data_IF_650966889782
#
_entry.id   IF_650966889782
#
_cell.length_a   1.000
_cell.length_b   1.000
_cell.length_c   1.000
_cell.angle_alpha   90.00
_cell.angle_beta   90.00
_cell.angle_gamma   90.00
#
_symmetry.space_group_name_H-M   'P 1'
#
loop_
_entity.id
_entity.type
_entity.pdbx_description
1 polymer ?
#
# COMPACT_ATOMS: atom_id res chain seq x y z
N UNK A 1 -8.54 -10.48 9.16
CA UNK A 1 -7.60 -10.69 9.75
C UNK A 1 -7.21 -9.54 11.28
N UNK A 2 -6.53 -9.48 12.40
CA UNK A 2 -6.39 -9.32 13.11
C UNK A 2 -4.72 -9.21 13.87
N UNK A 3 -3.90 -8.24 13.46
CA UNK A 3 -2.67 -8.74 14.45
C UNK A 3 -1.57 -7.63 13.63
N UNK A 4 -0.12 -7.19 14.24
CA UNK A 4 -0.01 -5.83 13.67
C UNK A 4 1.56 -6.86 14.29
N UNK A 5 2.25 -7.18 13.17
CA UNK A 5 4.22 -7.91 13.29
C UNK A 5 4.60 -7.09 12.75
N UNK A 6 5.69 -6.95 13.91
CA UNK A 6 7.23 -6.40 14.00
C UNK A 6 8.08 -7.92 13.36
N UNK A 7 8.67 -7.00 12.18
CA UNK A 7 9.39 -7.75 11.36
C UNK A 7 11.12 -6.74 11.41
N UNK A 8 12.34 -8.06 11.44
CA UNK A 8 13.08 -7.18 12.00
C UNK A 8 14.28 -8.18 11.11
N UNK A 9 15.18 -7.25 9.95
CA UNK A 9 15.63 -8.50 9.44
C UNK A 9 16.99 -7.57 9.55
N UNK A 10 18.21 -8.62 9.58
CA UNK A 10 19.59 -7.40 9.66
C UNK A 10 20.49 -8.61 9.88
N UNK A 11 22.04 -8.06 9.31
CA UNK A 11 23.06 -9.07 8.96
C UNK A 11 23.64 -7.65 9.07
N UNK A 12 25.62 -7.84 9.48
CA UNK A 12 26.62 -7.32 9.60
C UNK A 12 26.72 -5.39 9.06
N UNK A 13 25.93 -5.73 7.76
CA UNK A 13 25.51 -4.32 7.04
C UNK A 13 23.84 -3.45 6.70
N UNK A 14 23.30 -4.12 7.14
CA UNK A 14 21.68 -3.32 6.89
C UNK A 14 21.03 -4.54 7.67
N UNK A 15 19.82 -3.25 8.20
CA UNK A 15 18.68 -3.58 9.31
C UNK A 15 17.45 -2.71 8.83
N UNK A 16 16.41 -3.75 8.71
CA UNK A 16 14.92 -3.32 8.37
C UNK A 16 14.29 -3.81 9.72
N UNK A 17 13.28 -2.43 9.79
CA UNK A 17 12.75 -3.17 10.93
C UNK A 17 11.63 -2.17 10.60
N UNK A 18 10.62 -3.08 10.43
CA UNK A 18 9.03 -2.31 10.52
C UNK A 18 7.92 -3.30 10.46
N UNK A 19 7.09 -3.21 11.12
CA UNK A 19 5.57 -3.23 11.06
C UNK A 19 4.36 -3.76 10.04
N UNK A 20 4.58 -5.06 9.72
CA UNK A 20 2.67 -5.45 8.86
C UNK A 20 1.41 -4.85 9.73
N UNK A 21 0.61 -4.43 9.36
CA UNK A 21 -0.48 -4.47 9.99
C UNK A 21 -2.08 -4.45 8.94
N UNK A 22 -1.97 -4.89 8.01
CA UNK A 22 -2.70 -5.27 7.17
C UNK A 22 -2.44 -6.73 6.49
N UNK A 23 -3.45 -7.37 5.93
CA UNK A 23 -3.69 -8.63 4.60
C UNK A 23 -2.33 -8.18 3.91
N UNK A 24 -2.39 -7.20 3.18
CA UNK A 24 -1.71 -6.36 1.98
C UNK A 24 -0.32 -5.30 2.65
N UNK A 25 0.79 -5.30 2.30
CA UNK A 25 1.40 -4.29 2.50
C UNK A 25 2.53 -4.20 1.28
N UNK A 26 2.28 -2.68 0.34
CA UNK A 26 2.98 -2.62 -0.76
C UNK A 26 4.12 -1.93 -0.45
N UNK A 27 5.23 -2.19 -0.88
CA UNK A 27 6.49 -1.15 -1.23
C UNK A 27 6.72 -1.13 -2.49
N UNK A 28 6.92 0.53 -2.58
CA UNK A 28 6.84 1.30 -3.95
C UNK A 28 8.36 1.97 -3.83
N UNK A 29 9.03 2.35 -4.89
CA UNK A 29 9.60 3.19 -5.28
C UNK A 29 10.96 3.16 -5.78
N UNK A 30 11.91 4.09 -6.16
CA UNK A 30 13.02 3.49 -7.21
C UNK A 30 13.81 2.61 -6.94
N UNK A 31 14.64 2.33 -8.25
CA UNK A 31 15.69 1.74 -7.93
C UNK A 31 16.97 2.22 -6.63
N UNK A 32 17.19 0.74 -6.59
CA UNK A 32 18.53 0.99 -5.37
C UNK A 32 18.17 1.73 -4.05
N UNK A 33 16.96 1.79 -3.09
CA UNK A 33 16.58 1.92 -2.16
C UNK A 33 16.45 1.04 -1.29
N UNK A 34 16.72 -0.15 -1.40
CA UNK A 34 16.87 -1.64 -0.61
C UNK A 34 15.96 -2.93 -0.85
N UNK A 35 14.72 -2.65 -1.86
CA UNK A 35 13.44 -3.22 -1.59
C UNK A 35 13.87 -4.70 -2.31
N UNK A 36 14.46 -4.59 -3.02
CA UNK A 36 15.29 -6.23 -3.74
C UNK A 36 16.12 -6.87 -2.71
N UNK A 37 16.82 -6.14 -1.98
CA UNK A 37 17.93 -6.46 -0.64
C UNK A 37 16.86 -6.70 0.21
N UNK A 38 15.91 -6.58 1.04
CA UNK A 38 14.63 -6.97 1.90
C UNK A 38 14.54 -8.78 1.30
N UNK A 39 13.81 -8.42 0.20
CA UNK A 39 13.37 -9.82 -0.35
C UNK A 39 14.63 -11.03 -0.49
N UNK A 40 15.50 -10.40 -0.67
CA UNK A 40 16.69 -11.46 -1.24
C UNK A 40 17.24 -11.78 0.42
N UNK A 41 16.99 -10.92 1.29
CA UNK A 41 17.78 -11.04 3.03
C UNK A 41 16.82 -12.38 3.37
N UNK A 42 15.34 -12.16 2.92
CA UNK A 42 14.49 -13.13 3.64
C UNK A 42 14.57 -14.73 2.85
N UNK A 43 14.66 -14.76 1.55
CA UNK A 43 14.85 -15.95 0.60
C UNK A 43 16.50 -16.42 0.66
N UNK A 44 17.38 -15.64 1.35
CA UNK A 44 18.73 -16.34 1.91
C UNK A 44 18.33 -17.03 3.20
N UNK A 45 17.71 -16.15 4.49
CA UNK A 45 17.39 -16.90 5.31
C UNK A 45 16.97 -17.94 5.30
N UNK A 46 15.20 -18.05 4.87
CA UNK A 46 14.45 -19.17 4.60
C UNK A 46 15.63 -20.66 3.87
N UNK A 47 16.38 -20.39 3.05
CA UNK A 47 17.42 -21.40 2.32
C UNK A 47 18.20 -21.73 3.77
N UNK A 48 18.64 -21.12 4.35
CA UNK A 48 19.89 -21.20 5.25
C UNK A 48 20.12 -21.14 6.25
N UNK A 49 18.80 -20.36 6.75
CA UNK A 49 18.83 -20.24 8.16
C UNK A 49 19.79 -19.11 8.76
N UNK A 50 20.29 -19.87 10.11
CA UNK A 50 21.05 -18.93 11.07
C UNK A 50 22.04 -19.69 10.00
N UNK A 51 22.87 -19.95 9.43
CA UNK A 51 24.23 -20.33 8.84
C UNK A 51 24.15 -18.82 7.27
N UNK A 52 22.76 -18.76 6.90
CA UNK A 52 22.76 -17.47 6.06
C UNK A 52 23.74 -15.73 7.02
N UNK A 53 24.10 -16.14 8.15
CA UNK A 53 24.50 -14.75 8.83
C UNK A 53 23.40 -13.76 8.88
N UNK A 54 22.48 -13.61 8.65
CA UNK A 54 20.90 -13.01 8.43
C UNK A 54 20.39 -12.91 9.92
N UNK A 55 19.88 -12.66 10.60
CA UNK A 55 18.88 -12.48 11.61
C UNK A 55 17.66 -12.10 11.24
N UNK A 56 16.83 -12.87 11.39
CA UNK A 56 15.30 -12.46 10.95
C UNK A 56 14.44 -12.92 12.40
N UNK A 57 13.73 -11.90 12.93
CA UNK A 57 12.87 -12.12 14.27
C UNK A 57 11.52 -11.52 13.80
N UNK A 58 10.34 -12.56 13.72
CA UNK A 58 8.90 -12.36 13.33
C UNK A 58 8.53 -13.55 14.26
N UNK A 59 7.20 -12.74 14.86
CA UNK A 59 6.18 -13.98 15.85
C UNK A 59 5.18 -15.19 14.34
N UNK A 60 5.95 -14.99 12.99
CA UNK A 60 5.10 -15.40 12.12
C UNK A 60 6.23 -15.72 11.27
N UNK A 61 6.29 -17.07 10.69
CA UNK A 61 7.09 -17.56 9.53
C UNK A 61 7.19 -16.66 8.34
N UNK A 62 8.35 -15.92 7.94
CA UNK A 62 8.36 -15.46 6.63
C UNK A 62 8.85 -15.98 5.34
N UNK A 63 8.38 -16.13 4.15
CA UNK A 63 8.27 -17.01 3.10
C UNK A 63 8.62 -15.99 2.02
N UNK A 64 9.51 -16.55 0.94
CA UNK A 64 9.50 -15.86 -0.31
C UNK A 64 8.70 -16.62 -1.24
N UNK A 65 7.77 -15.84 -2.05
CA UNK A 65 6.77 -16.55 -3.32
C UNK A 65 7.02 -15.54 -4.28
N UNK A 66 7.34 -16.48 -5.61
CA UNK A 66 7.83 -16.31 -6.70
C UNK A 66 7.72 -17.23 -7.72
N UNK A 67 7.86 -17.13 -8.65
CA UNK A 67 7.75 -18.08 -9.89
C UNK A 67 7.00 -18.34 -10.49
N UNK A 68 6.16 -19.58 -11.57
CA UNK A 68 5.07 -20.16 -11.97
C UNK A 68 4.49 -20.99 -11.25
N UNK A 69 5.26 -21.51 -9.93
CA UNK A 69 4.51 -22.76 -9.69
C UNK A 69 3.60 -22.04 -8.28
N UNK A 70 4.09 -20.59 -8.06
CA UNK A 70 3.27 -19.57 -7.01
C UNK A 70 2.02 -20.25 -6.34
N UNK A 71 0.91 -20.80 -7.06
CA UNK A 71 0.15 -21.31 -6.24
C UNK A 71 0.09 -22.33 -5.17
N UNK A 72 0.88 -23.47 -6.32
CA UNK A 72 1.40 -24.68 -5.26
C UNK A 72 1.48 -24.22 -4.33
N UNK A 73 2.80 -23.56 -4.07
CA UNK A 73 3.49 -23.23 -3.11
C UNK A 73 2.91 -21.86 -2.12
N UNK A 74 1.89 -20.99 -2.34
CA UNK A 74 1.28 -20.52 -1.57
C UNK A 74 0.03 -21.64 -1.13
N UNK A 75 -0.24 -22.82 -1.42
CA UNK A 75 -1.30 -23.79 -0.87
C UNK A 75 -0.82 -24.19 0.60
N UNK A 76 0.91 -24.52 0.21
CA UNK A 76 1.29 -24.83 1.76
C UNK A 76 1.93 -23.91 3.21
N UNK A 77 2.03 -22.61 2.40
CA UNK A 77 2.13 -21.88 3.32
C UNK A 77 0.74 -20.96 4.09
N UNK A 78 1.11 -21.25 5.37
CA UNK A 78 -0.28 -20.63 5.96
C UNK A 78 -0.22 -19.42 7.62
N UNK A 79 -0.82 -19.06 7.50
CA UNK A 79 -0.66 -17.82 9.00
C UNK A 79 1.06 -17.48 8.94
N UNK A 80 1.19 -17.14 7.90
CA UNK A 80 2.87 -16.68 7.48
C UNK A 80 2.60 -15.29 7.08
N UNK A 81 3.98 -14.50 6.68
CA UNK A 81 3.96 -13.56 5.94
C UNK A 81 5.13 -13.75 4.85
N UNK A 82 4.22 -13.41 3.65
CA UNK A 82 4.97 -13.56 2.21
C UNK A 82 5.25 -12.52 1.51
N UNK A 83 6.39 -12.49 1.28
CA UNK A 83 7.58 -11.35 0.44
C UNK A 83 7.28 -11.94 -1.06
N UNK A 84 6.81 -10.78 -1.48
CA UNK A 84 6.75 -11.04 -3.02
C UNK A 84 7.63 -9.87 -3.88
N UNK A 85 8.78 -10.40 -4.13
CA UNK A 85 9.70 -9.05 -4.91
C UNK A 85 9.12 -8.96 -6.91
N UNK A 86 9.75 -7.44 -7.12
CA UNK A 86 9.47 -7.20 -8.08
C UNK A 86 9.82 -8.18 -9.38
N UNK A 87 8.93 -8.09 -10.26
CA UNK A 87 9.32 -9.12 -11.87
C UNK A 87 8.45 -10.18 -11.53
N UNK A 88 7.16 -10.47 -10.47
CA UNK A 88 6.38 -11.63 -10.49
C UNK A 88 5.07 -11.15 -10.87
N UNK A 89 5.07 -11.51 -12.12
CA UNK A 89 3.63 -10.97 -13.06
C UNK A 89 2.42 -11.69 -12.35
N UNK A 90 2.21 -12.84 -11.58
CA UNK A 90 1.11 -13.32 -11.24
C UNK A 90 0.62 -12.50 -10.33
N UNK A 91 0.99 -11.36 -9.52
CA UNK A 91 0.50 -10.64 -8.37
C UNK A 91 -0.54 -9.47 -9.08
N UNK A 92 -0.46 -9.23 -10.86
CA UNK A 92 -1.58 -8.78 -11.31
C UNK A 92 -2.92 -9.32 -11.65
N UNK A 93 -2.62 -10.95 -11.23
CA UNK A 93 -4.00 -11.79 -11.96
C UNK A 93 -4.84 -11.63 -10.76
N UNK A 94 -6.39 -11.63 -11.53
CA UNK A 94 -7.20 -12.05 -10.51
C UNK A 94 -7.45 -13.34 -9.98
N UNK A 95 -6.18 -14.75 -10.70
CA UNK A 95 -6.52 -15.61 -9.41
C UNK A 95 -5.70 -15.20 -8.19
N UNK A 96 -4.60 -14.69 -8.71
CA UNK A 96 -3.60 -14.40 -7.43
C UNK A 96 -4.70 -13.71 -6.20
N UNK A 97 -5.62 -12.24 -6.73
CA UNK A 97 -6.57 -11.65 -5.95
C UNK A 97 -7.32 -12.59 -5.09
N UNK A 98 -7.84 -13.97 -5.90
CA UNK A 98 -9.00 -14.70 -5.29
C UNK A 98 -7.92 -15.67 -4.16
N UNK A 99 -6.93 -15.83 -4.46
CA UNK A 99 -6.45 -16.88 -3.46
C UNK A 99 -5.82 -15.88 -2.13
N UNK A 100 -5.18 -14.40 -2.38
CA UNK A 100 -5.07 -13.27 -1.13
C UNK A 100 -5.92 -13.43 -0.37
N UNK A 101 -7.21 -13.49 -1.12
CA UNK A 101 -8.55 -12.94 -0.32
C UNK A 101 -9.31 -14.65 0.51
N UNK A 102 -9.36 -15.65 0.54
CA UNK A 102 -8.98 -17.09 0.73
C UNK A 102 -8.04 -17.12 1.98
N UNK A 103 -6.72 -16.27 1.76
CA UNK A 103 -5.63 -16.62 2.98
C UNK A 103 -5.81 -16.05 4.00
N UNK A 104 -5.32 -16.25 5.24
CA UNK A 104 -5.26 -16.45 6.37
C UNK A 104 -3.61 -15.27 6.65
N UNK A 105 -2.53 -15.70 5.56
CA UNK A 105 -1.22 -14.97 5.19
C UNK A 105 -1.34 -13.18 4.79
N UNK A 106 -0.46 -13.06 5.53
CA UNK A 106 0.16 -11.54 5.23
C UNK A 106 0.66 -11.26 3.90
N UNK A 107 0.81 -10.65 3.31
CA UNK A 107 1.60 -10.71 1.92
C UNK A 107 2.21 -8.97 1.80
N UNK A 108 3.70 -8.66 1.90
CA UNK A 108 4.30 -8.07 1.44
C UNK A 108 4.90 -7.74 0.27
N UNK A 109 4.27 -7.01 -0.72
CA UNK A 109 4.68 -7.20 -2.26
C UNK A 109 5.44 -5.60 -2.60
N UNK A 110 6.62 -6.19 -3.28
CA UNK A 110 7.36 -4.77 -3.87
C UNK A 110 6.96 -4.94 -5.16
N UNK A 111 6.69 -4.07 -5.80
CA UNK A 111 6.77 -3.73 -6.99
C UNK A 111 6.34 -1.93 -7.28
N UNK A 112 6.38 -1.80 -8.74
CA UNK A 112 6.28 -0.30 -9.24
C UNK A 112 5.42 -0.15 -10.25
N UNK A 113 4.45 -1.09 -10.46
CA UNK A 113 3.05 -0.96 -11.33
C UNK A 113 2.09 -1.29 -10.06
N UNK A 114 0.85 -0.38 -10.57
CA UNK A 114 -0.42 -0.14 -9.71
C UNK A 114 -1.07 -1.67 -10.33
N UNK A 115 -1.43 -2.31 -8.67
CA UNK A 115 -2.51 -3.74 -8.49
C UNK A 115 -3.51 -3.50 -8.47
N UNK A 116 -4.62 -3.38 -9.62
CA UNK A 116 -5.94 -2.99 -9.52
C UNK A 116 -6.86 -4.18 -9.22
N UNK A 117 -5.94 -5.30 -9.13
CA UNK A 117 -6.68 -6.49 -9.06
C UNK A 117 -6.86 -6.83 -7.30
N UNK A 118 -5.99 -6.09 -6.60
CA UNK A 118 -5.83 -6.27 -5.00
C UNK A 118 -6.42 -4.92 -4.35
N UNK A 119 -7.50 -5.48 -3.19
CA UNK A 119 -7.85 -4.57 -2.50
C UNK A 119 -7.35 -3.92 -1.63
N UNK A 120 -5.70 -3.68 -1.57
CA UNK A 120 -5.20 -2.65 -0.10
C UNK A 120 -5.20 -1.34 0.16
N UNK A 121 -5.24 -0.74 1.01
CA UNK A 121 -5.26 0.06 1.82
C UNK A 121 -3.93 1.55 1.13
N UNK A 122 -4.33 2.92 1.24
CA UNK A 122 -3.88 3.64 0.91
C UNK A 122 -2.67 4.25 1.74
N UNK A 123 -3.07 3.58 3.07
CA UNK A 123 -2.52 3.44 4.29
C UNK A 123 -1.39 2.80 4.44
N UNK A 124 -1.66 1.66 3.33
CA UNK A 124 -0.40 0.14 3.74
C UNK A 124 0.74 0.01 2.02
N UNK A 125 0.90 1.48 1.70
CA UNK A 125 1.44 1.94 0.24
C UNK A 125 2.57 2.45 1.34
N UNK A 126 4.30 2.14 1.28
CA UNK A 126 5.63 2.41 1.75
C UNK A 126 6.40 2.44 0.88
N UNK A 127 7.42 3.97 0.79
CA UNK A 127 8.80 3.41 0.80
C UNK A 127 9.56 2.89 1.25
N UNK A 128 11.34 2.38 1.30
CA UNK A 128 11.97 2.12 1.59
C UNK A 128 13.51 3.72 1.88
N UNK A 129 13.76 3.94 2.13
CA UNK A 129 14.72 4.74 2.10
C UNK A 129 16.15 4.86 3.73
N UNK A 130 16.90 5.08 3.04
CA UNK A 130 18.01 5.24 4.20
C UNK A 130 17.36 6.22 5.83
N UNK A 131 17.21 5.67 7.03
CA UNK A 131 17.98 6.39 7.74
C UNK A 131 18.99 7.19 8.39
N UNK A 132 18.75 8.45 8.64
CA UNK A 132 19.85 9.06 9.17
C UNK A 132 19.88 8.73 10.99
N UNK A 133 19.08 8.33 11.39
CA UNK A 133 18.48 8.11 12.93
C UNK A 133 19.70 7.07 13.78
N UNK A 134 20.46 6.64 13.16
CA UNK A 134 21.51 5.89 13.63
C UNK A 134 22.98 6.04 13.05
N UNK A 135 23.53 7.44 12.76
CA UNK A 135 24.81 7.69 11.44
C UNK A 135 25.89 7.69 12.49
N UNK A 136 25.56 7.55 13.58
CA UNK A 136 27.12 6.07 14.27
C UNK A 136 27.35 4.47 14.34
N UNK A 137 26.31 4.38 13.47
CA UNK A 137 26.21 2.93 13.17
C UNK A 137 26.72 2.00 12.22
N UNK A 138 27.71 1.06 12.22
CA UNK A 138 28.22 0.84 11.14
C UNK A 138 27.22 -0.20 9.97
N UNK A 139 26.36 0.28 10.31
CA UNK A 139 25.23 -0.65 9.64
C UNK A 139 24.09 0.79 9.02
N UNK A 140 23.88 0.37 7.63
CA UNK A 140 23.03 0.83 6.66
C UNK A 140 21.45 0.63 7.66
N UNK A 141 20.80 1.60 8.45
CA UNK A 141 19.45 1.20 8.64
C UNK A 141 18.32 1.69 7.60
N UNK A 142 17.85 0.90 7.07
CA UNK A 142 16.74 1.12 6.42
C UNK A 142 15.10 1.17 6.79
N UNK A 143 14.47 2.48 6.97
CA UNK A 143 13.51 2.97 7.52
C UNK A 143 12.25 2.75 6.06
N UNK A 144 10.91 1.88 6.75
CA UNK A 144 9.86 2.04 5.78
C UNK A 144 9.02 3.12 6.67
N UNK A 145 8.71 4.20 5.69
CA UNK A 145 7.95 5.16 4.79
C UNK A 145 6.49 5.24 4.50
N UNK A 146 5.38 5.46 5.00
CA UNK A 146 4.62 5.76 4.29
C UNK A 146 4.57 7.07 2.91
N UNK A 147 3.94 5.90 1.72
CA UNK A 147 4.18 7.67 0.77
C UNK A 147 2.75 8.10 0.75
N UNK A 148 1.93 8.18 1.00
CA UNK A 148 0.49 8.67 1.19
C UNK A 148 0.31 9.12 3.15
N UNK A 149 0.88 10.01 3.17
CA UNK A 149 0.68 10.71 4.94
C UNK A 149 -0.54 11.66 4.64
N UNK A 150 -1.20 11.61 5.45
CA UNK A 150 -2.31 13.15 6.27
C UNK A 150 -1.62 14.16 6.05
N UNK A 151 -1.73 14.70 4.91
CA UNK A 151 -1.17 16.05 5.05
C UNK A 151 -2.19 17.39 5.62
N UNK A 152 -1.68 17.58 6.95
CA UNK A 152 -1.74 18.75 7.46
C UNK A 152 -2.10 19.81 7.00
N UNK A 153 -2.98 20.02 5.62
CA UNK A 153 -3.38 21.27 5.02
C UNK A 153 -3.96 22.35 6.57
N UNK A 154 -2.72 23.57 6.46
CA UNK A 154 -3.02 24.58 7.62
C UNK A 154 -3.63 25.33 6.12
N UNK A 155 -3.83 25.15 5.26
CA UNK A 155 -4.69 26.58 4.21
C UNK A 155 -5.69 25.83 3.54
N UNK A 156 -6.96 26.63 4.27
CA UNK A 156 -8.02 26.43 3.86
C UNK A 156 -7.70 26.31 1.55
N UNK A 157 -8.31 25.04 1.72
CA UNK A 157 -8.47 24.82 0.26
C UNK A 157 -10.07 25.20 -0.15
N UNK A 158 -10.34 26.22 -1.26
CA UNK A 158 -11.72 26.12 -1.71
C UNK A 158 -11.72 24.97 -2.59
N UNK A 159 -12.89 24.68 -2.02
CA UNK A 159 -13.68 23.38 -2.71
C UNK A 159 -14.35 23.41 -4.06
N UNK A 160 -14.24 23.49 -5.14
CA UNK A 160 -15.33 23.50 -6.30
C UNK A 160 -16.72 22.56 -6.15
N UNK A 161 -16.15 21.50 -5.75
CA UNK A 161 -17.17 20.12 -6.33
C UNK A 161 -16.82 18.68 -5.30
N UNK A 162 -17.84 18.12 -4.92
CA UNK A 162 -17.46 16.69 -4.18
C UNK A 162 -17.72 15.58 -5.09
N UNK A 163 -16.94 14.50 -5.37
CA UNK A 163 -17.19 13.13 -5.60
C UNK A 163 -17.02 12.22 -4.38
N UNK A 164 -18.17 11.61 -4.54
CA UNK A 164 -18.00 10.29 -3.47
C UNK A 164 -17.92 9.08 -4.49
N UNK A 165 -17.46 8.08 -3.60
CA UNK A 165 -17.61 6.68 -4.24
C UNK A 165 -18.83 5.98 -4.02
N UNK A 166 -18.98 6.17 -2.71
CA UNK A 166 -20.54 5.77 -2.61
C UNK A 166 -21.90 6.00 -3.24
N UNK A 167 -22.47 5.75 -3.83
CA UNK A 167 -24.39 5.56 -4.39
C UNK A 167 -25.37 5.95 -3.48
N UNK A 168 -24.81 5.26 -2.57
CA UNK A 168 -26.24 5.50 -1.39
C UNK A 168 -26.08 6.36 -0.23
N UNK A 169 -25.62 5.73 0.84
CA UNK A 169 -25.53 6.40 2.31
C UNK A 169 -24.97 7.29 2.37
N UNK A 170 -23.36 6.93 1.84
CA UNK A 170 -22.28 8.02 2.20
C UNK A 170 -22.77 9.16 1.12
N UNK A 171 -23.22 8.86 0.06
CA UNK A 171 -23.77 10.17 -1.07
C UNK A 171 -24.89 10.80 -0.59
N UNK A 172 -25.47 10.34 0.24
CA UNK A 172 -27.02 10.84 0.55
C UNK A 172 -26.08 11.98 1.69
N UNK A 173 -25.41 11.57 2.32
CA UNK A 173 -25.18 12.22 3.66
C UNK A 173 -24.08 13.48 3.28
N UNK A 174 -22.97 13.15 2.46
CA UNK A 174 -22.64 14.03 1.83
C UNK A 174 -23.16 15.31 1.00
N UNK A 175 -23.78 14.91 0.44
CA UNK A 175 -24.77 15.79 -0.28
C UNK A 175 -25.45 16.46 0.48
N UNK A 176 -26.54 16.09 1.61
CA UNK A 176 -26.80 16.73 2.74
C UNK A 176 -25.77 17.54 3.55
N UNK A 177 -24.87 17.46 3.98
CA UNK A 177 -23.35 18.35 4.68
C UNK A 177 -23.36 19.52 4.10
N UNK A 178 -23.19 19.13 2.42
CA UNK A 178 -22.64 19.86 1.66
C UNK A 178 -23.23 21.15 1.16
N UNK A 179 -25.31 20.62 1.49
CA UNK A 179 -26.13 21.23 0.50
C UNK A 179 -25.93 22.73 0.92
N UNK A 180 -25.80 23.21 2.16
CA UNK A 180 -26.01 24.95 2.78
C UNK A 180 -24.89 25.40 2.10
N UNK A 181 -23.54 24.55 1.24
CA UNK A 181 -22.92 25.12 1.20
C UNK A 181 -22.39 25.89 -0.63
N UNK A 182 -24.37 25.29 -1.32
CA UNK A 182 -23.94 25.05 -2.59
C UNK A 182 -23.02 24.40 -3.42
N UNK A 183 -22.18 23.55 -3.07
CA UNK A 183 -21.42 22.51 -3.54
C UNK A 183 -22.44 21.39 -4.20
N UNK A 184 -21.65 21.15 -5.32
CA UNK A 184 -21.89 19.82 -5.94
C UNK A 184 -21.98 18.80 -5.60
N UNK A 185 -22.48 17.56 -5.52
CA UNK A 185 -22.01 16.03 -4.90
C UNK A 185 -22.56 15.59 -5.76
N UNK A 186 -21.28 15.01 -5.89
CA UNK A 186 -21.24 14.10 -7.55
C UNK A 186 -20.90 12.80 -7.17
N UNK A 187 -21.85 11.30 -6.99
CA UNK A 187 -22.03 9.96 -6.75
C UNK A 187 -20.94 9.38 -8.22
N UNK A 188 -19.85 8.94 -7.83
CA UNK A 188 -19.18 8.02 -9.03
C UNK A 188 -19.53 6.46 -9.26
N UNK A 189 -20.57 6.04 -8.25
CA UNK A 189 -20.97 4.19 -8.36
C UNK A 189 -19.89 3.45 -8.87
N UNK A 190 -18.87 3.88 -7.65
CA UNK A 190 -17.95 2.57 -7.38
C UNK A 190 -16.56 3.92 -7.58
N UNK A 191 -15.29 3.47 -7.18
CA UNK A 191 -13.97 3.79 -7.02
C UNK A 191 -13.71 3.92 -8.15
N UNK A 192 -13.58 3.12 -9.57
CA UNK A 192 -13.10 2.95 -10.53
C UNK A 192 -13.65 4.19 -11.67
N UNK A 193 -14.60 4.81 -10.90
CA UNK A 193 -15.30 6.04 -11.98
C UNK A 193 -14.96 7.23 -11.45
N UNK A 194 -14.55 7.01 -10.33
CA UNK A 194 -13.59 8.60 -9.82
C UNK A 194 -13.40 9.39 -11.00
N UNK A 195 -12.57 8.74 -11.43
CA UNK A 195 -11.45 9.72 -12.72
C UNK A 195 -12.40 10.62 -14.54
N UNK A 196 -13.73 9.81 -13.84
CA UNK A 196 -14.35 10.02 -15.08
C UNK A 196 -15.14 11.22 -14.70
N UNK A 197 -15.28 11.87 -13.61
CA UNK A 197 -16.04 13.36 -13.23
C UNK A 197 -15.23 14.35 -12.70
N UNK A 198 -13.60 13.92 -12.90
CA UNK A 198 -12.79 14.81 -12.46
C UNK A 198 -12.64 15.98 -13.99
N UNK A 199 -12.62 17.16 -13.55
CA UNK A 199 -12.52 18.17 -14.05
C UNK A 199 -11.59 19.08 -14.02
N UNK A 200 -10.74 19.43 -15.87
CA UNK A 200 -9.88 20.39 -15.00
C UNK A 200 -9.78 21.28 -14.90
N UNK A 201 -8.76 22.28 -13.91
CA UNK A 201 -8.71 23.80 -13.88
C UNK A 201 -10.49 23.67 -12.23
N UNK A 202 -10.28 22.68 -12.04
CA UNK A 202 -11.09 22.35 -10.91
C UNK A 202 -10.97 22.08 -9.20
N UNK A 203 -11.17 22.47 -7.96
CA UNK A 203 -10.50 21.90 -6.91
C UNK A 203 -11.76 20.71 -6.62
N UNK A 204 -11.36 19.41 -6.78
CA UNK A 204 -12.40 18.36 -6.05
C UNK A 204 -11.47 17.81 -4.88
N UNK A 205 -13.24 17.81 -3.98
CA UNK A 205 -12.71 16.52 -2.57
C UNK A 205 -13.11 15.52 -3.33
N UNK A 206 -12.35 14.66 -3.42
CA UNK A 206 -13.07 13.20 -3.07
C UNK A 206 -12.91 11.94 -1.80
N UNK A 207 -14.61 11.60 -1.68
CA UNK A 207 -14.59 11.21 -0.40
C UNK A 207 -14.55 9.76 -0.34
N UNK A 208 -13.82 8.91 -0.35
CA UNK A 208 -13.60 7.38 -0.65
C UNK A 208 -13.39 6.23 0.46
N UNK A 209 -13.26 5.06 0.70
CA UNK A 209 -12.85 4.08 1.66
C UNK A 209 -11.69 3.90 0.93
N UNK A 210 -10.90 4.31 2.23
CA UNK A 210 -9.27 4.49 2.15
C UNK A 210 -8.65 3.14 2.34
N UNK A 211 -9.74 2.19 2.80
CA UNK A 211 -8.99 0.66 3.38
C UNK A 211 -9.00 -0.29 1.87
N UNK A 212 -9.49 0.29 0.90
CA UNK A 212 -9.41 -1.02 -0.57
C UNK A 212 -8.96 0.34 -1.47
N UNK A 213 -8.66 1.68 -1.40
CA UNK A 213 -8.26 2.30 -2.11
C UNK A 213 -7.10 2.83 -2.92
N UNK A 214 -5.97 1.90 -2.51
CA UNK A 214 -4.83 1.94 -2.73
C UNK A 214 -4.14 2.08 -3.99
N UNK A 215 -5.00 0.93 -5.40
CA UNK A 215 -4.64 1.55 -6.82
C UNK A 215 -5.12 2.24 -7.33
N UNK A 216 -6.85 3.03 -6.58
CA UNK A 216 -6.52 4.17 -7.08
C UNK A 216 -6.59 5.25 -6.83
N UNK A 217 -6.10 5.63 -5.47
CA UNK A 217 -4.94 7.02 -5.32
C UNK A 217 -3.72 7.27 -6.44
N UNK A 218 -3.39 5.84 -6.69
CA UNK A 218 -2.21 6.19 -7.52
C UNK A 218 -2.42 6.81 -9.14
N UNK A 219 -3.65 6.51 -9.78
CA UNK A 219 -4.28 6.75 -10.93
C UNK A 219 -4.43 8.44 -10.63
N UNK A 220 -5.09 8.54 -9.55
CA UNK A 220 -5.23 9.68 -9.01
C UNK A 220 -4.39 10.99 -9.18
N UNK A 221 -3.08 10.55 -8.33
CA UNK A 221 -1.89 11.02 -8.52
C UNK A 221 -1.74 11.36 -10.03
N UNK A 222 -1.33 10.49 -10.76
CA UNK A 222 -1.19 10.23 -12.34
C UNK A 222 -1.80 11.87 -12.63
N UNK A 223 -3.71 11.75 -12.52
CA UNK A 223 -4.52 13.05 -12.96
C UNK A 223 -3.77 14.37 -12.56
N UNK A 224 -3.38 14.31 -10.77
CA UNK A 224 -3.01 15.15 -10.09
C UNK A 224 -1.77 16.33 -10.95
N UNK A 225 -0.66 15.41 -11.71
CA UNK A 225 0.12 15.77 -12.41
C UNK A 225 0.60 15.91 -13.44
N UNK A 226 -1.31 15.96 -14.22
CA UNK A 226 -1.73 16.69 -15.10
C UNK A 226 -2.81 18.27 -15.37
N UNK A 227 -2.54 18.59 -14.01
CA UNK A 227 -2.97 19.60 -13.50
C UNK A 227 -4.43 19.69 -12.67
N UNK A 228 -5.08 18.43 -12.18
CA UNK A 228 -6.29 18.32 -11.46
C UNK A 228 -5.76 18.55 -9.93
N UNK A 229 -6.20 19.44 -9.46
CA UNK A 229 -6.31 19.24 -8.19
C UNK A 229 -7.46 18.94 -7.25
N UNK A 230 -6.70 17.77 -6.33
CA UNK A 230 -7.40 16.88 -5.38
C UNK A 230 -7.30 16.66 -4.55
N UNK A 231 -8.06 16.36 -3.52
CA UNK A 231 -8.27 16.57 -1.89
C UNK A 231 -8.81 14.93 -1.83
N UNK A 232 -8.06 14.16 -0.78
CA UNK A 232 -8.43 12.95 -0.82
C UNK A 232 -8.71 12.88 1.21
N UNK A 233 -10.30 12.29 1.34
CA UNK A 233 -10.31 12.08 2.77
C UNK A 233 -10.01 10.76 3.02
N UNK A 234 -9.34 10.30 3.78
CA UNK A 234 -9.19 9.41 4.52
C UNK A 234 -9.94 8.82 5.64
N UNK A 235 -11.02 9.71 5.86
CA UNK A 235 -11.67 9.51 7.48
C UNK A 235 -12.10 7.95 7.23
N UNK A 236 -11.33 6.87 7.82
CA UNK A 236 -11.48 5.59 8.41
C UNK A 236 -11.04 5.59 10.03
N UNK A 237 -12.27 6.57 10.96
CA UNK A 237 -12.52 5.82 11.87
C UNK A 237 -14.43 6.06 12.15
#
# INVERSE_FOLDING_TARGET
MKGKYRIIVENKKIRYDFEVKRNITIIKGDSATGKTTLADMIAEYEENGADSGIRLACDRECHTLQGRYWKALLAEMKNSIIFIDEGNKFVSSVEFAEEVKKSDNYFVIITRETLETLPYSVDEIYGIRKSGKYGTLKNVYNEMYKIYTNVNVNESVKVDYIITEDSKAGYQFFKEVYSSEHLQCISADGKSNIYKHLKKDKNVLVVADGAAFGSEVEKIELYARQGYKLIIDNNNE
#
